data_IF_812887278802
#
_entry.id   IF_812887278802
#
_cell.length_a   1.000
_cell.length_b   1.000
_cell.length_c   1.000
_cell.angle_alpha   90.00
_cell.angle_beta   90.00
_cell.angle_gamma   90.00
#
_symmetry.space_group_name_H-M   'P 1'
#
loop_
_entity.id
_entity.type
_entity.pdbx_description
1 polymer ?
#
# COMPACT_ATOMS: atom_id res chain seq x y z
N UNK A 1 18.07 -22.33 6.04
CA UNK A 1 18.96 -21.01 5.41
C UNK A 1 18.18 -19.83 5.91
N UNK A 2 18.63 -19.16 5.71
CA UNK A 2 18.25 -17.43 6.29
C UNK A 2 16.69 -16.60 5.64
N UNK A 3 16.07 -16.55 6.48
CA UNK A 3 14.56 -15.87 5.67
C UNK A 3 14.49 -14.14 5.97
N UNK A 4 14.86 -13.44 5.37
CA UNK A 4 14.71 -12.16 5.40
C UNK A 4 13.09 -11.57 4.58
N UNK A 5 12.12 -11.02 5.25
CA UNK A 5 11.16 -10.33 4.29
C UNK A 5 11.32 -8.87 4.66
N UNK A 6 11.56 -7.79 3.85
CA UNK A 6 11.67 -6.73 3.60
C UNK A 6 10.51 -5.66 3.17
N UNK A 7 10.42 -4.76 3.41
CA UNK A 7 9.19 -3.86 3.48
C UNK A 7 9.40 -2.96 2.63
N UNK A 8 8.86 -2.04 1.50
CA UNK A 8 8.88 -1.42 0.39
C UNK A 8 9.81 -0.33 1.37
N UNK A 9 9.74 0.22 2.73
CA UNK A 9 10.12 1.03 3.57
C UNK A 9 12.01 0.53 3.62
N UNK A 10 12.24 -0.36 3.33
CA UNK A 10 13.55 -1.10 3.85
C UNK A 10 13.72 -1.34 5.14
N UNK A 11 12.51 -1.87 5.97
CA UNK A 11 12.59 -1.94 7.33
C UNK A 11 12.34 -3.54 7.34
N UNK A 12 13.52 -4.27 7.65
CA UNK A 12 12.98 -6.01 8.12
C UNK A 12 11.80 -6.00 9.13
N UNK A 13 10.77 -6.68 8.31
CA UNK A 13 9.72 -7.29 9.05
C UNK A 13 9.11 -8.70 9.27
N UNK A 14 10.75 -9.32 9.18
CA UNK A 14 9.98 -11.04 9.50
C UNK A 14 9.65 -11.53 10.40
N UNK A 15 10.21 -10.72 11.98
CA UNK A 15 9.22 -11.38 12.84
C UNK A 15 7.55 -10.86 12.96
N UNK A 16 7.43 -10.09 12.25
CA UNK A 16 6.26 -9.76 11.67
C UNK A 16 5.27 -10.83 11.42
N UNK A 17 5.85 -11.95 10.43
CA UNK A 17 5.26 -12.81 9.25
C UNK A 17 5.97 -14.27 10.19
N UNK A 18 5.71 -14.72 11.26
CA UNK A 18 6.37 -16.17 11.45
C UNK A 18 5.87 -17.17 10.95
N UNK A 19 4.47 -17.08 10.55
CA UNK A 19 3.97 -17.79 9.53
C UNK A 19 4.90 -17.97 7.98
N UNK A 20 4.84 -17.30 7.54
CA UNK A 20 5.33 -16.75 6.04
C UNK A 20 7.33 -17.50 6.03
N UNK A 21 7.54 -17.07 7.35
CA UNK A 21 9.29 -17.12 7.52
C UNK A 21 9.11 -19.03 7.65
N UNK A 22 8.41 -19.22 8.45
CA UNK A 22 8.19 -20.77 8.49
C UNK A 22 7.91 -21.61 7.29
N UNK A 23 7.06 -20.87 6.15
CA UNK A 23 6.28 -21.65 4.82
C UNK A 23 7.47 -21.83 4.26
N UNK A 24 8.34 -20.35 4.22
CA UNK A 24 9.25 -20.10 3.12
C UNK A 24 10.96 -21.20 3.49
N UNK A 25 10.92 -20.88 4.81
CA UNK A 25 12.42 -22.04 5.87
C UNK A 25 12.62 -23.40 4.67
N UNK A 26 10.75 -23.86 4.78
CA UNK A 26 10.76 -25.43 4.46
C UNK A 26 10.57 -25.41 2.67
N UNK A 27 10.85 -24.39 1.76
CA UNK A 27 10.90 -24.24 0.41
C UNK A 27 12.14 -24.58 0.08
N UNK A 28 12.53 -25.27 -1.27
CA UNK A 28 14.10 -25.50 -1.60
C UNK A 28 14.48 -24.75 -2.41
N UNK A 29 15.93 -24.52 -2.42
CA UNK A 29 16.35 -23.48 -3.28
C UNK A 29 17.00 -22.27 -2.84
N UNK A 30 17.07 -21.37 -3.13
CA UNK A 30 17.61 -20.17 -2.99
C UNK A 30 16.76 -18.97 -3.73
N UNK A 31 15.65 -18.05 -3.68
CA UNK A 31 15.20 -16.84 -4.63
C UNK A 31 14.36 -15.74 -3.37
N UNK A 32 14.57 -15.03 -4.47
CA UNK A 32 13.83 -13.60 -4.32
C UNK A 32 12.54 -13.23 -4.60
N UNK A 33 11.81 -13.69 -4.27
CA UNK A 33 10.59 -12.67 -4.18
C UNK A 33 9.85 -11.23 -4.38
N UNK A 34 8.87 -10.51 -5.03
CA UNK A 34 8.35 -9.63 -5.26
C UNK A 34 7.04 -10.13 -4.92
N UNK A 35 6.30 -9.37 -4.14
CA UNK A 35 4.50 -9.94 -3.94
C UNK A 35 3.78 -8.44 -2.71
N UNK A 36 2.69 -8.99 -2.37
CA UNK A 36 2.19 -8.15 -1.49
C UNK A 36 1.54 -9.14 -0.66
N UNK A 37 1.74 -8.63 1.24
CA UNK A 37 1.24 -9.35 2.01
C UNK A 37 0.33 -8.55 2.73
N UNK A 38 -0.67 -9.52 2.61
CA UNK A 38 -2.66 -9.33 2.54
C UNK A 38 -2.66 -10.03 3.39
N UNK A 39 -3.43 -9.99 5.11
CA UNK A 39 -4.53 -10.45 5.42
C UNK A 39 -6.01 -11.01 5.02
N UNK A 40 -5.38 -11.85 4.76
CA UNK A 40 -6.78 -12.89 3.86
C UNK A 40 -7.15 -13.91 5.33
N UNK A 41 -8.87 -14.06 5.24
CA UNK A 41 -9.94 -14.95 5.76
C UNK A 41 -10.96 -15.26 4.80
N UNK A 42 -10.83 -16.56 5.40
CA UNK A 42 -12.48 -17.43 4.36
C UNK A 42 -12.41 -17.14 2.76
N UNK A 43 -11.03 -16.84 2.53
CA UNK A 43 -10.76 -16.36 0.58
C UNK A 43 -10.94 -15.52 0.86
N UNK A 44 -11.53 -14.05 1.84
CA UNK A 44 -11.33 -12.92 1.07
C UNK A 44 -10.47 -12.12 1.40
N UNK A 45 -9.55 -11.26 0.99
CA UNK A 45 -8.78 -10.30 1.43
C UNK A 45 -9.33 -9.16 2.76
N UNK A 46 -9.09 -9.12 3.77
CA UNK A 46 -9.47 -7.81 4.73
C UNK A 46 -8.93 -6.63 4.23
N UNK A 47 -9.51 -5.26 4.93
CA UNK A 47 -8.83 -4.27 4.77
C UNK A 47 -7.78 -3.99 5.52
N UNK A 48 -6.59 -3.06 4.60
CA UNK A 48 -5.20 -2.86 5.54
C UNK A 48 -5.14 -2.68 7.08
N UNK A 49 -6.26 -2.30 7.54
CA UNK A 49 -6.62 -1.58 9.28
C UNK A 49 -6.04 -3.02 9.78
N UNK A 50 -6.92 -4.23 8.98
CA UNK A 50 -6.51 -5.59 10.13
C UNK A 50 -5.03 -5.72 10.00
N UNK A 51 -4.24 -6.07 8.86
CA UNK A 51 -2.66 -6.26 8.32
C UNK A 51 -1.95 -5.10 9.32
N UNK A 52 -2.44 -3.70 9.09
CA UNK A 52 -1.50 -2.74 10.62
C UNK A 52 -1.96 -2.92 11.95
N UNK A 53 -2.71 -3.59 12.23
CA UNK A 53 -2.69 -4.28 13.73
C UNK A 53 -2.09 -4.90 14.06
N UNK A 54 -1.31 -5.82 12.95
CA UNK A 54 -0.17 -6.35 13.00
C UNK A 54 0.98 -6.18 13.34
N UNK A 55 1.10 -5.29 12.13
CA UNK A 55 2.53 -4.46 11.89
C UNK A 55 2.89 -3.75 13.01
N UNK A 56 1.75 -3.11 13.73
CA UNK A 56 2.30 -1.91 14.41
C UNK A 56 2.27 -3.14 16.41
N UNK A 57 2.56 -3.98 16.19
CA UNK A 57 3.00 -5.10 17.35
C UNK A 57 4.21 -5.61 17.61
N UNK A 58 5.13 -5.35 18.43
CA UNK A 58 5.94 -5.93 19.01
C UNK A 58 6.28 -7.65 19.13
N UNK A 59 5.40 -7.66 19.77
CA UNK A 59 4.81 -9.24 19.80
C UNK A 59 3.77 -9.87 19.54
N UNK A 60 3.40 -10.61 18.80
CA UNK A 60 2.41 -11.82 18.43
C UNK A 60 1.80 -12.56 18.90
N UNK A 61 0.62 -12.74 19.35
CA UNK A 61 0.28 -13.57 19.89
C UNK A 61 -0.63 -15.11 18.69
N UNK A 62 -0.68 -15.94 19.52
CA UNK A 62 -1.20 -17.40 18.57
C UNK A 62 -2.73 -16.66 18.62
N UNK A 63 -3.64 -16.54 19.14
CA UNK A 63 -5.07 -15.57 18.89
C UNK A 63 -4.88 -14.34 17.89
N UNK A 64 -3.69 -13.44 17.58
CA UNK A 64 -3.70 -12.67 16.79
C UNK A 64 -3.44 -13.17 15.29
N UNK A 65 -2.55 -13.74 15.39
CA UNK A 65 -1.89 -14.78 14.02
C UNK A 65 -3.53 -15.63 13.50
N UNK A 66 -4.23 -16.18 13.98
CA UNK A 66 -5.61 -16.83 13.72
C UNK A 66 -6.45 -15.91 13.65
N UNK A 67 -6.62 -14.91 13.93
CA UNK A 67 -7.95 -13.63 13.64
C UNK A 67 -7.05 -13.21 12.39
N UNK A 68 -6.04 -13.00 12.09
CA UNK A 68 -5.24 -12.01 11.13
C UNK A 68 -4.40 -12.87 10.10
N UNK A 69 -5.24 -14.30 9.70
CA UNK A 69 -3.95 -15.15 8.80
C UNK A 69 -4.00 -14.22 7.59
N UNK A 70 -2.53 -14.06 7.42
CA UNK A 70 -1.61 -13.85 6.05
C UNK A 70 -1.60 -14.74 4.82
N UNK A 71 -1.39 -13.90 3.89
CA UNK A 71 -1.27 -15.05 2.37
C UNK A 71 -0.31 -13.73 1.98
N UNK A 72 1.22 -14.31 1.40
CA UNK A 72 1.71 -13.30 0.50
C UNK A 72 1.29 -13.98 -1.01
N UNK A 73 0.82 -12.82 -2.08
CA UNK A 73 0.43 -12.55 -3.45
C UNK A 73 1.66 -12.16 -4.02
N UNK A 74 2.35 -13.15 -4.55
CA UNK A 74 3.79 -12.72 -5.36
C UNK A 74 3.31 -13.08 -6.92
N UNK A 75 4.46 -11.68 -7.33
CA UNK A 75 4.07 -11.48 -8.83
C UNK A 75 5.36 -11.30 -9.25
N UNK A 76 6.50 -11.31 -8.87
CA UNK A 76 7.93 -11.32 -9.60
C UNK A 76 8.50 -12.00 -9.07
N UNK A 77 9.47 -12.43 -9.93
CA UNK A 77 11.04 -13.15 -9.31
C UNK A 77 11.97 -12.74 -9.40
N UNK A 78 12.71 -12.04 -8.66
CA UNK A 78 14.23 -11.82 -8.74
C UNK A 78 15.35 -12.25 -8.26
N UNK A 79 15.38 -12.89 -8.39
CA UNK A 79 16.80 -14.03 -8.37
C UNK A 79 16.00 -15.57 -7.92
N UNK A 80 16.68 -16.37 -8.53
CA UNK A 80 16.57 -17.65 -8.45
C UNK A 80 18.21 -18.56 -8.65
N UNK A 81 18.37 -19.45 -7.97
CA UNK A 81 19.53 -20.09 -7.26
C UNK A 81 20.60 -19.47 -7.42
N UNK A 82 21.20 -17.83 -6.69
CA UNK A 82 21.80 -17.12 -7.24
C UNK A 82 22.08 -16.46 -8.01
N UNK A 83 21.27 -16.59 -9.23
CA UNK A 83 21.25 -15.60 -10.42
C UNK A 83 19.97 -14.78 -10.54
N UNK A 84 20.74 -13.54 -10.84
CA UNK A 84 20.07 -12.15 -10.91
C UNK A 84 18.75 -12.31 -12.24
N UNK A 85 17.73 -12.02 -11.92
CA UNK A 85 16.46 -12.54 -13.03
C UNK A 85 16.27 -11.07 -13.19
N UNK A 86 17.01 -9.73 -12.76
CA UNK A 86 15.97 -8.01 -12.92
C UNK A 86 15.96 -7.82 -14.13
N UNK A 87 17.36 -8.43 -15.45
CA UNK A 87 17.41 -8.09 -16.14
C UNK A 87 16.49 -8.96 -17.58
N UNK A 88 16.08 -10.06 -17.61
CA UNK A 88 15.32 -10.72 -18.06
C UNK A 88 13.80 -10.01 -18.18
N UNK A 89 12.85 -10.30 -19.52
CA UNK A 89 11.74 -9.66 -19.32
C UNK A 89 10.33 -10.25 -18.33
N UNK A 90 9.53 -9.51 -18.20
CA UNK A 90 8.79 -10.09 -16.67
C UNK A 90 8.16 -11.45 -17.03
N UNK A 91 7.94 -11.73 -18.67
CA UNK A 91 7.21 -12.33 -18.95
C UNK A 91 7.90 -13.78 -18.66
N UNK A 92 9.40 -14.08 -18.64
CA UNK A 92 9.78 -14.68 -18.09
C UNK A 92 10.19 -14.78 -16.70
N UNK A 93 10.47 -13.82 -16.05
CA UNK A 93 10.19 -14.14 -14.49
C UNK A 93 9.36 -14.95 -14.12
N UNK A 94 7.98 -14.51 -14.55
CA UNK A 94 6.69 -14.83 -14.27
C UNK A 94 6.76 -16.32 -14.21
N UNK A 95 7.06 -16.83 -15.43
CA UNK A 95 6.85 -18.48 -15.97
C UNK A 95 8.04 -19.12 -15.03
N UNK A 96 9.28 -18.82 -14.72
CA UNK A 96 9.77 -19.10 -13.60
C UNK A 96 9.28 -19.31 -11.92
N UNK A 97 8.32 -18.08 -12.17
CA UNK A 97 8.08 -17.64 -10.55
C UNK A 97 6.44 -19.32 -10.59
N UNK A 98 5.74 -19.27 -11.75
CA UNK A 98 4.76 -20.31 -11.65
C UNK A 98 5.54 -21.52 -11.35
N UNK A 99 6.45 -21.76 -12.15
CA UNK A 99 7.26 -23.00 -12.17
C UNK A 99 7.74 -23.15 -10.41
N UNK A 100 7.95 -22.67 -9.70
CA UNK A 100 8.86 -22.40 -8.37
C UNK A 100 7.30 -22.90 -7.66
N UNK A 101 6.63 -21.91 -7.34
CA UNK A 101 5.35 -21.95 -6.96
C UNK A 101 4.71 -23.20 -7.10
N UNK A 102 4.51 -23.65 -8.11
CA UNK A 102 3.60 -25.27 -8.74
C UNK A 102 4.82 -26.19 -7.67
N UNK A 103 5.90 -26.45 -8.07
CA UNK A 103 6.80 -27.46 -7.47
C UNK A 103 6.91 -27.59 -6.20
N UNK A 104 6.69 -26.16 -5.45
CA UNK A 104 6.82 -26.29 -3.78
C UNK A 104 5.66 -26.03 -3.07
N UNK A 105 4.65 -25.68 -4.14
CA UNK A 105 3.28 -25.57 -3.51
C UNK A 105 3.22 -25.09 -1.85
N UNK A 106 3.92 -24.07 -1.51
CA UNK A 106 3.39 -23.30 -0.51
C UNK A 106 2.09 -23.12 0.23
N UNK A 107 1.65 -23.37 1.30
CA UNK A 107 0.61 -23.22 1.77
C UNK A 107 0.05 -21.64 1.99
N UNK A 108 0.87 -20.77 2.63
CA UNK A 108 0.98 -19.34 2.45
C UNK A 108 1.03 -18.17 1.62
N UNK A 109 1.80 -18.81 0.37
CA UNK A 109 2.22 -18.15 -0.85
C UNK A 109 1.85 -18.16 -2.27
N UNK A 110 1.24 -17.56 -2.67
CA UNK A 110 -0.09 -17.58 -3.77
C UNK A 110 1.03 -16.29 -5.28
N UNK A 111 0.72 -17.44 -6.46
CA UNK A 111 0.79 -16.65 -7.36
C UNK A 111 -0.70 -15.88 -7.23
N UNK A 112 -0.02 -14.27 -7.75
CA UNK A 112 -1.10 -13.02 -8.01
C UNK A 112 -1.60 -13.71 -9.44
N UNK A 113 -3.09 -13.61 -9.24
CA UNK A 113 -3.29 -13.45 -10.78
C UNK A 113 -3.41 -12.64 -11.77
N UNK A 114 -2.97 -13.14 -13.09
CA UNK A 114 -3.47 -12.37 -14.30
C UNK A 114 -5.04 -12.15 -14.62
N UNK A 115 -4.84 -11.21 -14.40
CA UNK A 115 -6.65 -11.03 -15.03
C UNK A 115 -6.54 -11.00 -16.60
N UNK A 116 -7.49 -11.72 -17.10
CA UNK A 116 -8.08 -12.08 -18.67
C UNK A 116 -9.42 -11.11 -18.86
N UNK A 117 -9.05 -10.27 -20.07
CA UNK A 117 -9.73 -9.27 -20.48
C UNK A 117 -10.06 -9.80 -21.67
N UNK A 118 -10.81 -9.07 -22.47
CA UNK A 118 -10.92 -9.53 -24.04
C UNK A 118 -10.65 -7.67 -24.80
N UNK A 119 -11.06 -6.67 -24.01
CA UNK A 119 -10.51 -5.13 -24.24
C UNK A 119 -10.79 -4.18 -23.61
N UNK A 120 -10.50 -2.91 -23.71
CA UNK A 120 -10.46 -1.92 -22.43
C UNK A 120 -11.32 -1.83 -21.80
N UNK A 121 -12.21 -1.90 -22.04
CA UNK A 121 -13.87 -1.71 -21.63
C UNK A 121 -14.06 -2.63 -20.47
N UNK A 122 -13.86 -4.13 -20.96
CA UNK A 122 -13.70 -5.11 -19.57
C UNK A 122 -12.60 -4.74 -18.66
N UNK A 123 -11.58 -4.19 -19.23
CA UNK A 123 -10.84 -4.20 -18.19
C UNK A 123 -10.86 -3.17 -17.48
N UNK A 124 -11.75 -2.01 -17.64
CA UNK A 124 -12.17 -0.33 -17.24
C UNK A 124 -13.34 -1.50 -15.82
N UNK A 125 -14.26 -2.29 -16.50
CA UNK A 125 -15.12 -2.22 -16.00
C UNK A 125 -14.72 -3.69 -14.50
N UNK A 126 -13.39 -4.03 -14.55
CA UNK A 126 -13.22 -4.80 -13.49
C UNK A 126 -12.56 -4.12 -12.59
N UNK A 127 -11.60 -2.53 -12.84
CA UNK A 127 -10.98 -1.80 -12.56
C UNK A 127 -11.97 -0.92 -11.67
N UNK A 128 -12.91 -0.31 -12.07
CA UNK A 128 -14.10 0.50 -11.28
C UNK A 128 -14.51 -0.96 -9.81
N UNK A 129 -14.86 -2.29 -10.10
CA UNK A 129 -15.38 -2.87 -8.84
C UNK A 129 -14.43 -3.45 -8.16
N UNK A 130 -13.14 -2.97 -8.48
CA UNK A 130 -11.83 -3.13 -7.34
C UNK A 130 -11.84 -2.91 -5.90
N UNK A 131 -12.92 -1.97 -5.80
CA UNK A 131 -13.77 -1.55 -4.05
C UNK A 131 -13.57 -2.95 -3.77
N UNK A 132 -14.60 -4.19 -4.37
CA UNK A 132 -15.72 -5.10 -3.90
C UNK A 132 -14.59 -5.91 -2.96
N UNK A 133 -13.47 -5.76 -3.88
CA UNK A 133 -12.65 -6.82 -3.64
C UNK A 133 -10.91 -6.32 -2.74
N UNK A 134 -11.40 -5.27 -2.05
CA UNK A 134 -10.29 -4.12 -1.08
C UNK A 134 -9.28 -3.57 -1.89
N UNK A 135 -9.26 -3.77 -3.19
CA UNK A 135 -8.35 -3.40 -3.99
C UNK A 135 -8.32 -1.96 -4.64
N UNK A 136 -7.05 -1.12 -4.86
CA UNK A 136 -7.19 0.48 -5.30
C UNK A 136 -7.17 0.60 -6.72
N UNK A 137 -6.98 -1.11 -7.41
CA UNK A 137 -7.19 -0.93 -9.12
C UNK A 137 -6.31 -2.05 -9.51
N UNK A 138 -6.14 -1.97 -10.50
CA UNK A 138 -5.05 -2.31 -11.65
C UNK A 138 -3.69 -2.18 -11.76
N UNK A 139 -2.27 -3.00 -11.82
CA UNK A 139 -1.51 -2.86 -12.32
C UNK A 139 -1.09 -3.23 -13.92
N UNK A 140 -0.83 -2.75 -14.49
CA UNK A 140 -0.39 -2.74 -15.93
C UNK A 140 1.16 -3.01 -15.72
N UNK A 141 1.61 -4.01 -16.78
CA UNK A 141 3.35 -3.92 -16.97
C UNK A 141 3.29 -4.61 -18.40
N UNK A 142 4.36 -3.74 -18.76
CA UNK A 142 4.35 -4.29 -20.29
C UNK A 142 5.35 -5.19 -20.26
N UNK A 143 5.03 -6.48 -20.73
CA UNK A 143 5.56 -8.08 -21.02
C UNK A 143 7.17 -7.88 -20.97
N UNK A 144 7.71 -7.46 -21.69
CA UNK A 144 9.16 -7.40 -21.59
C UNK A 144 9.75 -6.63 -21.05
N UNK A 145 8.86 -5.73 -20.28
CA UNK A 145 10.14 -5.02 -19.01
C UNK A 145 10.79 -5.99 -18.26
N UNK A 146 12.14 -5.20 -17.89
CA UNK A 146 12.63 -5.31 -17.30
C UNK A 146 12.81 -4.97 -15.46
N UNK A 147 12.77 -5.50 -14.82
CA UNK A 147 12.69 -5.27 -13.20
C UNK A 147 14.05 -3.81 -12.95
N UNK A 148 13.25 -2.62 -12.53
CA UNK A 148 13.78 -1.62 -12.50
C UNK A 148 14.28 -0.96 -10.69
N UNK A 149 14.81 -1.05 -10.45
CA UNK A 149 15.33 -0.20 -9.32
C UNK A 149 14.23 1.18 -9.21
N UNK A 150 14.31 1.76 -7.98
CA UNK A 150 13.44 3.41 -7.94
C UNK A 150 11.92 3.25 -8.85
N UNK A 151 11.87 4.29 -9.22
CA UNK A 151 10.21 5.03 -10.09
C UNK A 151 11.01 5.17 -11.47
N UNK A 152 10.75 4.45 -12.45
CA UNK A 152 11.14 4.16 -13.70
C UNK A 152 9.74 4.26 -14.37
N UNK A 153 9.22 5.26 -15.43
CA UNK A 153 8.47 5.51 -16.04
C UNK A 153 8.51 4.69 -17.41
N UNK A 154 7.30 4.29 -17.45
CA UNK A 154 7.48 3.69 -19.04
C UNK A 154 6.69 2.25 -19.14
N UNK A 155 7.27 1.54 -18.30
CA UNK A 155 6.97 -0.18 -18.50
C UNK A 155 5.79 -0.73 -17.15
N UNK A 156 5.51 -0.02 -16.32
CA UNK A 156 4.94 -0.19 -15.22
C UNK A 156 3.60 0.93 -14.66
N UNK A 157 2.36 0.80 -14.92
CA UNK A 157 1.40 1.58 -14.40
C UNK A 157 0.19 1.21 -13.37
N UNK A 158 0.28 2.26 -12.47
CA UNK A 158 -1.11 2.19 -11.76
C UNK A 158 -2.16 2.27 -12.04
N UNK A 159 -3.01 1.54 -12.46
CA UNK A 159 -4.49 2.47 -12.91
C UNK A 159 -5.63 1.98 -12.10
N UNK A 160 -4.80 2.99 -10.94
CA UNK A 160 -6.33 3.14 -10.05
C UNK A 160 -7.49 3.48 -10.23
N UNK A 161 -8.71 2.96 -9.09
CA UNK A 161 -9.94 3.71 -9.25
C UNK A 161 -9.37 5.08 -8.50
N UNK A 162 -10.57 6.10 -8.78
CA UNK A 162 -11.15 7.59 -8.39
C UNK A 162 -11.04 7.78 -6.69
N UNK A 163 -10.32 8.03 -6.21
CA UNK A 163 -10.24 8.23 -4.67
C UNK A 163 -11.54 8.58 -4.02
N UNK A 164 -11.85 8.58 -3.16
CA UNK A 164 -12.98 8.56 -2.34
C UNK A 164 -13.11 10.40 -2.08
N UNK A 165 -14.15 10.71 -2.66
CA UNK A 165 -14.08 12.32 -1.74
C UNK A 165 -15.28 12.50 -0.74
N UNK A 166 -14.68 13.66 0.25
CA UNK A 166 -15.86 13.73 1.15
C UNK A 166 -15.77 15.20 1.37
N UNK A 167 -16.68 16.15 1.36
CA UNK A 167 -16.91 17.56 1.87
C UNK A 167 -16.89 17.72 3.76
N UNK A 168 -15.85 18.35 3.85
CA UNK A 168 -15.33 18.75 5.46
C UNK A 168 -15.07 19.79 5.56
N UNK A 169 -15.49 20.16 6.44
CA UNK A 169 -15.43 21.67 7.31
C UNK A 169 -14.02 21.80 8.08
N UNK A 170 -13.24 22.94 7.48
CA UNK A 170 -11.50 22.85 8.35
C UNK A 170 -11.98 23.21 9.34
N UNK A 171 -11.87 23.20 10.58
CA UNK A 171 -11.83 22.96 11.92
C UNK A 171 -10.69 23.86 12.66
N UNK A 172 -9.23 23.69 12.43
CA UNK A 172 -8.10 23.55 12.58
C UNK A 172 -7.15 23.58 11.76
N UNK A 173 -6.49 25.08 11.86
CA UNK A 173 -5.33 25.05 11.10
C UNK A 173 -3.92 25.18 11.78
N UNK A 174 -3.00 24.96 11.60
CA UNK A 174 -2.20 24.91 12.19
C UNK A 174 -0.48 25.47 11.68
N UNK A 175 0.33 26.30 12.09
CA UNK A 175 1.44 27.00 11.35
C UNK A 175 2.22 25.94 11.35
N UNK A 176 3.39 25.34 10.16
CA UNK A 176 4.27 24.68 9.81
C UNK A 176 5.37 25.10 10.52
N UNK A 177 6.48 24.06 10.41
CA UNK A 177 7.95 24.47 11.24
C UNK A 177 8.93 24.98 9.68
N UNK A 178 9.74 25.24 10.34
CA UNK A 178 11.12 25.63 9.65
C UNK A 178 10.72 27.02 8.56
N UNK A 179 11.43 26.64 7.25
CA UNK A 179 11.42 27.16 5.79
C UNK A 179 9.20 27.58 6.11
N UNK A 180 8.25 27.21 6.43
CA UNK A 180 7.21 27.32 6.73
C UNK A 180 6.44 27.67 7.35
N UNK A 181 7.19 28.11 8.31
CA UNK A 181 6.51 29.21 9.79
C UNK A 181 5.63 29.92 9.82
N UNK A 182 5.56 30.92 8.75
CA UNK A 182 4.87 31.79 8.57
C UNK A 182 3.66 31.67 7.94
N UNK A 183 3.54 30.26 7.29
CA UNK A 183 2.37 29.70 7.08
C UNK A 183 1.59 28.59 7.41
N UNK A 184 0.16 28.30 7.23
CA UNK A 184 -0.14 27.11 7.62
C UNK A 184 -0.39 26.32 6.86
N UNK A 185 0.20 24.86 7.62
CA UNK A 185 0.87 23.35 6.51
C UNK A 185 -0.22 22.26 7.39
N UNK A 186 -0.73 22.43 8.47
CA UNK A 186 -1.79 21.35 8.90
C UNK A 186 -3.04 21.55 9.15
N UNK A 187 -4.01 21.02 8.46
CA UNK A 187 -5.08 20.77 8.34
C UNK A 187 -6.25 20.22 9.06
N UNK A 188 -7.17 20.39 9.40
CA UNK A 188 -7.86 19.61 10.70
C UNK A 188 -9.18 19.89 10.01
N UNK A 189 -9.71 18.79 9.77
CA UNK A 189 -11.48 18.40 9.58
C UNK A 189 -12.17 17.61 10.01
N UNK A 190 -13.29 18.39 9.66
CA UNK A 190 -14.43 17.47 10.32
C UNK A 190 -15.73 17.49 9.94
N UNK A 191 -16.45 16.50 9.57
CA UNK A 191 -17.90 16.39 9.44
C UNK A 191 -18.62 16.60 10.27
N UNK A 192 -19.96 17.26 9.57
CA UNK A 192 -20.77 17.34 10.89
C UNK A 192 -21.87 16.04 10.62
N UNK A 193 -21.88 15.03 11.84
CA UNK A 193 -22.74 13.94 12.48
C UNK A 193 -23.73 15.03 13.57
N UNK A 194 -25.15 15.07 13.21
CA UNK A 194 -26.08 15.31 13.37
C UNK A 194 -25.95 17.03 13.81
N UNK A 195 -25.94 17.50 15.45
CA UNK A 195 -25.70 18.55 15.75
C UNK A 195 -24.17 18.74 15.89
N UNK A 196 -23.08 17.66 15.88
CA UNK A 196 -21.52 17.73 15.99
C UNK A 196 -20.47 17.99 14.78
N UNK A 197 -20.04 18.45 14.88
CA UNK A 197 -18.70 18.41 14.26
C UNK A 197 -17.26 17.34 14.78
N UNK A 198 -17.62 16.08 14.05
CA UNK A 198 -17.13 14.79 14.28
C UNK A 198 -15.23 14.95 13.33
N UNK A 199 -14.21 15.25 14.30
CA UNK A 199 -12.87 15.13 13.61
C UNK A 199 -12.74 14.05 13.22
N UNK A 200 -12.45 13.64 11.29
CA UNK A 200 -12.07 12.79 10.63
C UNK A 200 -10.57 12.90 9.87
N UNK A 201 -9.69 13.99 10.20
CA UNK A 201 -9.18 13.82 9.35
C UNK A 201 -7.88 15.09 9.03
N UNK A 202 -6.64 15.01 9.59
CA UNK A 202 -5.47 15.77 9.50
C UNK A 202 -4.97 15.65 8.10
N UNK A 203 -4.58 16.88 7.56
CA UNK A 203 -3.79 16.90 6.49
C UNK A 203 -2.49 17.83 6.71
N UNK A 204 -1.33 17.43 6.16
CA UNK A 204 -0.61 18.22 6.31
C UNK A 204 0.38 18.05 4.97
N UNK A 205 0.33 17.45 4.11
CA UNK A 205 0.46 17.01 2.41
C UNK A 205 -0.19 17.39 1.55
N UNK A 206 0.29 17.31 0.24
CA UNK A 206 -0.51 17.76 -0.96
C UNK A 206 -1.29 19.03 -1.79
N UNK A 207 -0.97 19.83 -0.76
CA UNK A 207 -0.47 21.42 -1.16
C UNK A 207 0.54 22.34 -1.94
N UNK A 208 0.85 22.66 -3.34
CA UNK A 208 1.68 23.60 -3.77
C UNK A 208 2.31 24.56 -2.93
N UNK A 209 3.09 25.36 -2.93
CA UNK A 209 3.45 26.68 -1.93
C UNK A 209 2.72 27.59 -2.21
N UNK A 210 1.51 28.05 -3.59
CA UNK A 210 1.08 29.06 -3.78
C UNK A 210 -0.36 28.59 -3.17
N UNK A 211 -0.75 27.29 -3.14
CA UNK A 211 -2.15 26.98 -2.50
C UNK A 211 -1.82 27.15 -1.37
N UNK A 212 -0.64 26.92 -0.65
CA UNK A 212 -0.49 27.16 1.13
C UNK A 212 -0.58 28.42 1.30
N UNK A 213 -0.10 29.64 0.59
CA UNK A 213 -0.02 30.97 0.88
C UNK A 213 -1.68 31.40 0.86
N UNK A 214 -2.35 30.84 -0.49
CA UNK A 214 -3.75 31.23 -0.64
C UNK A 214 -4.79 30.90 0.48
N UNK A 215 -4.33 29.42 1.08
CA UNK A 215 -5.42 28.79 2.28
C UNK A 215 -4.95 29.80 3.67
N UNK A 216 -3.62 30.31 3.65
CA UNK A 216 -3.21 30.90 4.78
C UNK A 216 -3.67 32.09 4.76
N UNK A 217 -4.09 33.13 4.12
CA UNK A 217 -4.44 33.99 3.50
C UNK A 217 -6.19 33.73 4.23
N UNK A 218 -6.67 32.79 3.43
CA UNK A 218 -7.94 32.33 4.21
C UNK A 218 -8.30 32.16 5.64
N UNK A 219 -7.46 31.53 6.08
CA UNK A 219 -7.53 31.20 7.96
C UNK A 219 -7.12 32.39 8.31
N UNK A 220 -6.25 33.43 8.08
CA UNK A 220 -6.21 34.08 8.64
C UNK A 220 -7.32 35.47 8.70
N UNK A 221 -8.15 35.49 7.68
CA UNK A 221 -9.29 36.47 7.64
C UNK A 221 -10.77 35.96 8.08
N UNK A 222 -10.48 34.15 8.37
CA UNK A 222 -11.56 34.20 8.88
C UNK A 222 -11.41 32.56 10.22
N UNK A 223 -10.57 33.39 10.84
CA UNK A 223 -9.83 32.41 12.29
C UNK A 223 -11.29 33.08 12.96
N UNK A 224 -11.81 32.28 14.33
CA UNK A 224 -12.32 32.82 14.82
C UNK A 224 -11.59 32.84 16.42
N UNK A 225 -10.94 32.06 16.27
CA UNK A 225 -10.05 32.10 17.83
C UNK A 225 -8.55 31.45 17.38
N UNK A 226 -7.56 31.49 18.51
CA UNK A 226 -6.48 31.46 18.57
C UNK A 226 -6.11 30.87 19.35
N UNK A 227 -5.03 29.60 19.72
CA UNK A 227 -4.42 28.82 20.68
C UNK A 227 -2.74 28.80 20.08
N UNK A 228 -2.09 29.34 20.63
CA UNK A 228 -0.82 29.66 20.15
C UNK A 228 -0.49 29.63 18.48
N UNK A 229 -0.13 28.47 18.15
CA UNK A 229 0.09 28.40 16.46
C UNK A 229 -1.06 27.80 15.90
N UNK A 230 -2.21 27.81 16.60
CA UNK A 230 -3.50 26.90 15.95
C UNK A 230 -4.69 28.21 15.61
N UNK A 231 -5.67 28.04 14.63
CA UNK A 231 -6.52 29.07 14.09
C UNK A 231 -7.80 28.12 14.16
N UNK A 232 -8.81 28.36 15.03
CA UNK A 232 -10.14 27.57 14.77
C UNK A 232 -11.01 28.75 14.10
#
# INVERSE_FOLDING_TARGET
>A
DEVFIWSRGEELITEQFPEIKEVVENMKGNFVLDGEILAVKDNQVLNFNELQKRLNRKTLTKKMLSEIPIQVFAYDLLELEGNDLREKPISSRRAMLEELLLNENPENIRLSELIEFENWEDLNTIRENSREINSEGLMLKHKNSHYHSGRKKGDWWKWKIDPLTIDAVLIYAQKGSGRRSAYYTDYTFAVKNEDKLVTIAKAYSGLTDKEIMEVSKFVNKNAIEKFGPVRT
#
